data_IF_809247475386
#
_entry.id   IF_809247475386
#
_cell.length_a   1.000
_cell.length_b   1.000
_cell.length_c   1.000
_cell.angle_alpha   90.00
_cell.angle_beta   90.00
_cell.angle_gamma   90.00
#
_symmetry.space_group_name_H-M   'P 1'
#
loop_
_entity.id
_entity.type
_entity.pdbx_description
1 polymer ?
#
# COMPACT_ATOMS: atom_id res chain seq x y z
N UNK A 1 -26.63 -93.50 -44.70
CA UNK A 1 -25.75 -93.17 -44.48
C UNK A 1 -25.99 -92.06 -43.61
N UNK A 2 -25.33 -91.77 -42.36
CA UNK A 2 -24.94 -91.29 -40.89
C UNK A 2 -25.65 -89.53 -41.51
N UNK A 3 -26.58 -89.34 -40.35
CA UNK A 3 -26.18 -89.29 -38.93
C UNK A 3 -27.19 -88.16 -38.07
N UNK A 4 -27.09 -88.59 -36.99
CA UNK A 4 -28.99 -87.77 -36.57
C UNK A 4 -28.27 -87.04 -35.20
N UNK A 5 -28.64 -85.44 -35.28
CA UNK A 5 -28.62 -85.25 -34.20
C UNK A 5 -29.21 -83.46 -34.13
N UNK A 6 -30.68 -82.95 -33.83
CA UNK A 6 -31.43 -81.66 -33.20
C UNK A 6 -31.15 -81.95 -31.65
N UNK A 7 -31.20 -81.24 -31.01
CA UNK A 7 -32.35 -80.49 -30.44
C UNK A 7 -32.68 -78.70 -30.26
N UNK A 8 -33.72 -78.27 -30.72
CA UNK A 8 -34.94 -77.82 -29.99
C UNK A 8 -34.42 -76.59 -29.06
N UNK A 9 -34.65 -75.43 -28.73
CA UNK A 9 -35.94 -74.94 -27.68
C UNK A 9 -35.35 -73.53 -27.44
N UNK A 10 -36.16 -72.46 -27.34
CA UNK A 10 -37.39 -72.13 -27.16
C UNK A 10 -37.27 -71.03 -26.26
N UNK A 11 -37.69 -70.00 -26.91
CA UNK A 11 -38.64 -68.84 -26.59
C UNK A 11 -38.53 -67.93 -25.40
N UNK A 12 -38.69 -66.52 -25.23
CA UNK A 12 -39.03 -65.54 -24.36
C UNK A 12 -37.42 -65.09 -23.24
N UNK A 13 -37.73 -63.27 -23.86
CA UNK A 13 -37.45 -62.49 -23.21
C UNK A 13 -36.95 -60.98 -23.49
N UNK A 14 -37.73 -60.17 -23.27
CA UNK A 14 -37.47 -58.78 -23.57
C UNK A 14 -36.46 -58.83 -22.15
N UNK A 15 -35.32 -58.02 -22.18
CA UNK A 15 -34.75 -57.77 -21.00
C UNK A 15 -33.65 -56.16 -21.68
N UNK A 16 -34.41 -55.75 -21.35
CA UNK A 16 -33.48 -53.96 -21.07
C UNK A 16 -32.30 -53.95 -20.68
N UNK A 17 -31.67 -52.86 -21.84
CA UNK A 17 -30.28 -52.44 -21.69
C UNK A 17 -30.54 -51.70 -20.40
N UNK A 18 -30.15 -52.15 -19.01
CA UNK A 18 -30.03 -51.02 -18.00
C UNK A 18 -28.93 -50.53 -18.29
N UNK A 19 -28.43 -49.22 -19.13
CA UNK A 19 -27.94 -48.42 -18.66
C UNK A 19 -27.41 -48.28 -17.55
N UNK A 20 -26.43 -48.74 -16.52
CA UNK A 20 -26.05 -48.35 -15.08
C UNK A 20 -26.11 -46.72 -15.34
N UNK A 21 -27.05 -45.65 -14.90
CA UNK A 21 -26.36 -44.43 -14.66
C UNK A 21 -25.75 -44.47 -13.74
N UNK A 22 -24.43 -43.99 -13.67
CA UNK A 22 -23.68 -43.93 -12.23
C UNK A 22 -24.10 -42.78 -11.35
N UNK A 23 -24.91 -42.66 -10.61
CA UNK A 23 -25.02 -42.16 -9.61
C UNK A 23 -24.37 -40.39 -9.22
N UNK A 24 -22.80 -40.88 -9.73
CA UNK A 24 -21.85 -40.02 -9.45
C UNK A 24 -21.66 -38.73 -10.60
N UNK A 25 -21.97 -38.85 -11.98
CA UNK A 25 -21.76 -37.96 -12.70
C UNK A 25 -22.75 -36.88 -13.20
N UNK A 26 -23.88 -37.26 -12.96
CA UNK A 26 -25.37 -36.64 -12.65
C UNK A 26 -25.45 -35.65 -11.94
N UNK A 27 -24.75 -36.01 -10.16
CA UNK A 27 -24.59 -35.89 -9.33
C UNK A 27 -23.74 -34.58 -9.34
N UNK A 28 -22.28 -34.64 -10.32
CA UNK A 28 -21.32 -34.41 -10.45
C UNK A 28 -21.74 -32.57 -11.14
N UNK A 29 -22.55 -33.26 -12.29
CA UNK A 29 -22.69 -32.00 -13.52
C UNK A 29 -24.42 -31.21 -12.52
N UNK A 30 -24.99 -31.64 -11.81
CA UNK A 30 -25.97 -30.62 -11.09
C UNK A 30 -25.64 -30.16 -10.05
N UNK A 31 -24.05 -30.65 -9.52
CA UNK A 31 -23.66 -29.45 -8.40
C UNK A 31 -22.55 -28.47 -9.22
N UNK A 32 -21.98 -28.85 -10.39
CA UNK A 32 -21.44 -28.18 -11.21
C UNK A 32 -22.76 -26.87 -11.95
N UNK A 33 -23.75 -27.51 -12.54
CA UNK A 33 -24.75 -25.82 -13.02
C UNK A 33 -25.83 -25.57 -11.42
N UNK A 34 -25.74 -26.03 -10.43
CA UNK A 34 -26.28 -25.20 -9.35
C UNK A 34 -24.97 -24.11 -8.83
N UNK A 35 -24.18 -24.72 -8.72
CA UNK A 35 -22.92 -24.02 -8.33
C UNK A 35 -22.36 -22.08 -9.59
N UNK A 36 -22.44 -23.30 -10.99
CA UNK A 36 -22.58 -22.00 -11.59
C UNK A 36 -23.73 -20.92 -11.91
N UNK A 37 -24.91 -21.04 -11.29
CA UNK A 37 -25.81 -20.64 -11.36
C UNK A 37 -26.06 -19.90 -10.19
N UNK A 38 -25.23 -20.05 -8.78
CA UNK A 38 -25.00 -19.57 -7.78
C UNK A 38 -23.80 -18.19 -8.04
N UNK A 39 -22.85 -18.82 -8.40
CA UNK A 39 -21.98 -17.50 -9.04
C UNK A 39 -22.08 -16.93 -10.23
N UNK A 40 -23.39 -16.70 -11.34
CA UNK A 40 -23.67 -16.15 -11.62
C UNK A 40 -24.75 -14.90 -11.11
N UNK A 41 -25.93 -15.82 -10.48
CA UNK A 41 -26.71 -14.53 -9.71
C UNK A 41 -25.86 -13.93 -8.78
N UNK A 42 -25.05 -14.37 -8.12
CA UNK A 42 -24.17 -13.21 -7.34
C UNK A 42 -23.49 -12.26 -8.17
N UNK A 43 -22.66 -12.70 -9.13
CA UNK A 43 -21.82 -11.46 -9.88
C UNK A 43 -23.05 -10.58 -10.43
N UNK A 44 -23.99 -11.49 -10.85
CA UNK A 44 -25.33 -10.38 -11.65
C UNK A 44 -25.47 -9.64 -11.04
N UNK A 45 -25.90 -9.14 -9.73
CA UNK A 45 -25.87 -8.46 -8.95
C UNK A 45 -24.69 -7.80 -8.13
N UNK A 46 -23.21 -7.79 -7.96
CA UNK A 46 -22.19 -7.21 -7.60
C UNK A 46 -21.53 -6.77 -8.89
N UNK A 47 -21.68 -6.87 -10.35
CA UNK A 47 -20.97 -6.97 -12.13
C UNK A 47 -21.23 -5.11 -12.28
N UNK A 48 -22.41 -5.00 -11.73
CA UNK A 48 -22.39 -3.60 -11.94
C UNK A 48 -21.54 -2.08 -11.16
N UNK A 49 -21.09 -2.40 -9.70
CA UNK A 49 -20.30 -1.91 -9.12
C UNK A 49 -18.51 -2.22 -9.15
N UNK A 50 -18.36 -3.31 -9.14
CA UNK A 50 -17.21 -3.60 -9.06
C UNK A 50 -16.06 -3.24 -9.98
N UNK A 51 -16.66 -2.22 -11.31
CA UNK A 51 -15.55 -1.67 -12.46
C UNK A 51 -15.57 0.14 -11.76
N UNK A 52 -16.68 0.10 -10.84
CA UNK A 52 -16.32 1.65 -10.31
C UNK A 52 -15.45 1.62 -8.96
N UNK A 53 -15.68 0.51 -8.45
CA UNK A 53 -14.70 -0.38 -7.27
C UNK A 53 -13.25 0.22 -7.84
N UNK A 54 -12.86 -0.57 -9.02
CA UNK A 54 -11.42 -1.02 -9.35
C UNK A 54 -11.05 1.10 -9.96
N UNK A 55 -11.58 1.36 -10.48
CA UNK A 55 -12.03 2.72 -11.21
C UNK A 55 -11.62 3.70 -10.06
N UNK A 56 -12.15 3.86 -9.02
CA UNK A 56 -11.53 4.70 -7.47
C UNK A 56 -10.61 4.08 -7.00
N UNK A 57 -10.44 3.17 -7.35
CA UNK A 57 -9.06 2.85 -6.46
C UNK A 57 -7.84 3.55 -7.26
N UNK A 58 -7.84 3.03 -9.24
CA UNK A 58 -6.98 3.65 -10.00
C UNK A 58 -6.76 4.91 -9.59
N UNK A 59 -7.96 6.05 -9.59
CA UNK A 59 -7.63 7.17 -9.97
C UNK A 59 -7.45 7.67 -8.37
N UNK A 60 -7.84 7.30 -7.30
CA UNK A 60 -7.01 7.58 -6.33
C UNK A 60 -5.59 7.27 -5.91
N UNK A 61 -5.10 6.52 -6.60
CA UNK A 61 -3.76 6.26 -6.07
C UNK A 61 -2.61 7.04 -7.48
N UNK A 62 -3.29 7.07 -8.26
CA UNK A 62 -3.06 8.14 -9.55
C UNK A 62 -2.29 9.47 -8.19
N UNK A 63 -3.85 10.03 -7.90
CA UNK A 63 -3.66 11.20 -7.24
C UNK A 63 -2.78 11.46 -5.84
N UNK A 64 -2.45 9.99 -5.32
CA UNK A 64 -1.32 9.84 -4.32
C UNK A 64 -0.11 9.81 -4.98
N UNK A 65 0.09 9.40 -6.08
CA UNK A 65 1.52 9.61 -7.04
C UNK A 65 2.07 10.52 -7.22
N UNK A 66 1.15 11.72 -7.76
CA UNK A 66 0.99 13.12 -8.27
C UNK A 66 1.88 14.17 -6.96
N UNK A 67 0.91 13.58 -5.74
CA UNK A 67 1.08 14.41 -4.36
C UNK A 67 2.01 13.74 -3.92
N UNK A 68 3.14 12.29 -3.77
CA UNK A 68 4.17 11.87 -3.85
C UNK A 68 5.09 12.67 -4.70
N UNK A 69 4.82 12.25 -5.79
CA UNK A 69 6.19 13.24 -6.62
C UNK A 69 6.35 14.65 -6.67
N UNK A 70 4.90 15.75 -6.34
CA UNK A 70 5.24 16.80 -6.22
C UNK A 70 5.92 17.15 -4.08
N UNK A 71 5.81 16.23 -3.33
CA UNK A 71 6.44 15.82 -2.43
C UNK A 71 8.18 15.52 -2.07
N UNK A 72 8.34 14.81 -3.32
CA UNK A 72 9.23 14.28 -3.41
C UNK A 72 10.49 15.07 -4.18
N UNK A 73 9.61 16.07 -5.13
CA UNK A 73 10.56 17.35 -5.86
C UNK A 73 10.63 18.48 -4.58
N UNK A 74 9.73 18.35 -4.40
CA UNK A 74 10.14 19.85 -3.13
C UNK A 74 11.34 19.07 -1.97
N UNK A 75 11.39 18.13 -1.77
CA UNK A 75 12.05 17.53 -0.84
C UNK A 75 13.74 17.75 -1.79
N UNK A 76 13.22 16.85 -2.67
CA UNK A 76 14.97 17.58 -3.66
C UNK A 76 15.16 18.72 -3.91
N UNK A 77 14.53 19.65 -3.91
CA UNK A 77 14.65 21.30 -3.78
C UNK A 77 15.06 22.19 -2.96
N UNK A 78 14.43 21.16 -1.77
CA UNK A 78 15.02 21.69 -0.40
C UNK A 78 16.38 21.41 0.16
N UNK A 79 16.91 20.03 -0.50
CA UNK A 79 18.07 19.89 -0.72
C UNK A 79 19.12 20.13 -1.73
N UNK A 80 18.76 20.62 -2.41
CA UNK A 80 19.25 20.78 -3.76
C UNK A 80 19.95 22.64 -3.84
N UNK A 81 19.04 23.37 -3.61
CA UNK A 81 19.11 25.20 -3.25
C UNK A 81 19.93 25.50 -2.58
N UNK A 82 20.93 25.85 -3.36
CA UNK A 82 22.33 26.74 -2.78
C UNK A 82 22.42 27.46 -1.46
N UNK A 83 21.14 28.39 -2.07
CA UNK A 83 20.95 29.79 -0.86
C UNK A 83 20.55 28.70 0.79
N UNK A 84 19.68 27.69 0.43
CA UNK A 84 19.13 27.20 1.54
C UNK A 84 20.30 26.32 2.01
N UNK A 85 21.60 25.73 1.88
CA UNK A 85 22.06 24.70 1.92
C UNK A 85 23.25 26.04 2.43
N UNK A 86 23.71 26.90 2.46
CA UNK A 86 24.36 28.01 2.86
C UNK A 86 23.96 28.39 4.00
N UNK A 87 22.57 28.97 4.58
CA UNK A 87 22.36 29.45 5.44
C UNK A 87 22.18 28.12 6.48
N UNK A 88 21.87 26.99 6.00
CA UNK A 88 22.01 25.92 7.25
C UNK A 88 23.48 25.28 7.08
N UNK A 89 24.80 25.51 6.75
CA UNK A 89 25.62 25.18 7.05
C UNK A 89 26.77 26.02 7.97
N UNK A 90 26.06 27.65 7.69
CA UNK A 90 27.06 28.83 8.61
C UNK A 90 26.28 28.57 9.84
N UNK A 91 24.85 28.13 10.13
CA UNK A 91 24.00 28.11 11.34
C UNK A 91 24.85 26.82 11.67
N UNK A 92 24.77 25.72 11.12
CA UNK A 92 25.35 24.09 11.74
C UNK A 92 26.80 23.99 12.17
N UNK A 93 27.88 24.69 11.91
CA UNK A 93 29.15 24.98 12.34
C UNK A 93 29.34 24.85 13.87
N UNK A 94 28.49 26.10 14.79
CA UNK A 94 28.47 26.86 15.77
C UNK A 94 27.52 25.57 17.32
N UNK A 95 26.85 24.97 16.76
CA UNK A 95 26.32 24.32 17.40
C UNK A 95 26.21 22.56 17.19
N UNK A 96 27.14 22.00 16.70
CA UNK A 96 27.57 21.03 16.40
C UNK A 96 28.14 19.82 17.13
N UNK A 97 29.18 20.89 17.86
CA UNK A 97 30.32 20.29 19.11
C UNK A 97 29.37 19.34 20.09
N UNK A 98 28.09 19.99 20.49
CA UNK A 98 27.85 19.03 21.98
C UNK A 98 26.18 18.45 21.62
N UNK A 99 25.39 18.67 20.81
CA UNK A 99 24.30 18.13 20.61
C UNK A 99 23.97 16.87 19.08
N UNK A 100 24.48 15.88 19.68
CA UNK A 100 24.24 14.58 19.07
C UNK A 100 22.74 14.15 18.71
N UNK A 101 22.02 14.33 19.20
CA UNK A 101 20.58 13.99 19.13
C UNK A 101 19.64 14.84 18.75
N UNK A 102 19.99 16.85 19.12
CA UNK A 102 19.14 17.25 18.32
C UNK A 102 19.51 17.77 16.99
N UNK A 103 19.40 16.72 15.72
CA UNK A 103 19.87 17.41 14.55
C UNK A 103 19.02 18.17 14.39
N UNK A 104 19.31 19.35 13.11
CA UNK A 104 18.13 20.86 12.86
C UNK A 104 17.42 19.84 12.42
N UNK A 105 16.28 20.45 13.17
CA UNK A 105 14.76 19.96 12.23
C UNK A 105 14.56 19.75 11.01
N UNK A 106 15.11 20.97 10.42
CA UNK A 106 15.29 21.75 9.19
C UNK A 106 15.91 20.60 7.80
N UNK A 107 17.07 20.29 8.24
CA UNK A 107 17.52 18.89 7.28
C UNK A 107 17.53 17.73 7.82
N UNK A 108 16.95 17.06 8.64
CA UNK A 108 16.09 15.97 9.07
C UNK A 108 14.62 16.38 8.29
N UNK A 109 14.12 17.34 8.04
CA UNK A 109 13.03 17.32 7.61
C UNK A 109 13.17 17.37 5.89
N UNK A 110 14.19 17.63 5.02
CA UNK A 110 14.32 17.44 3.63
C UNK A 110 14.37 15.73 3.81
N UNK A 111 14.79 15.38 4.51
CA UNK A 111 15.39 13.70 3.99
C UNK A 111 14.06 13.03 4.17
N UNK A 112 13.54 13.61 5.12
CA UNK A 112 11.80 12.62 5.74
C UNK A 112 10.76 13.34 5.00
N UNK A 113 11.07 13.90 4.15
CA UNK A 113 10.20 14.88 3.30
C UNK A 113 10.29 13.89 1.63
N UNK A 114 11.60 13.57 1.14
CA UNK A 114 12.33 12.77 0.51
C UNK A 114 11.65 11.39 0.52
N UNK A 115 11.98 10.40 1.77
CA UNK A 115 11.42 9.40 2.46
C UNK A 115 10.27 9.10 1.54
N UNK A 116 9.49 10.04 2.39
CA UNK A 116 8.06 9.86 2.68
C UNK A 116 7.45 10.02 1.60
N UNK A 117 7.69 11.00 0.40
CA UNK A 117 7.64 11.13 -1.39
C UNK A 117 7.80 10.20 -1.79
N UNK A 118 8.84 9.42 -1.67
CA UNK A 118 9.35 8.17 -2.69
C UNK A 118 8.49 6.87 -1.71
N UNK A 119 7.99 6.51 -0.40
CA UNK A 119 7.26 5.35 0.31
C UNK A 119 5.93 6.08 -0.94
N UNK A 120 5.28 7.46 -1.04
CA UNK A 120 4.09 7.56 -1.37
C UNK A 120 3.94 6.68 -3.07
N UNK A 121 4.97 6.83 -3.66
CA UNK A 121 4.77 6.90 -5.44
C UNK A 121 5.24 5.23 -5.66
N UNK A 122 5.88 4.79 -4.88
CA UNK A 122 5.62 2.94 -4.43
C UNK A 122 4.66 2.54 -3.85
N UNK A 123 4.06 3.17 -2.76
CA UNK A 123 2.33 2.32 -2.51
C UNK A 123 1.42 2.63 -3.61
N UNK A 124 1.82 3.81 -4.05
CA UNK A 124 0.39 4.05 -5.62
C UNK A 124 1.05 3.47 -7.07
N UNK A 125 1.78 3.32 -6.60
CA UNK A 125 2.45 2.29 -7.93
C UNK A 125 1.70 0.73 -7.85
N UNK A 126 2.30 0.12 -6.60
CA UNK A 126 1.55 -0.94 -6.10
C UNK A 126 0.12 -1.44 -6.15
N UNK A 127 -0.66 -0.33 -5.89
CA UNK A 127 -2.00 0.44 -5.85
C UNK A 127 -2.90 -0.28 -7.16
N UNK A 128 -1.93 0.52 -8.19
CA UNK A 128 -2.08 0.46 -9.78
C UNK A 128 -2.43 -0.62 -10.23
N UNK A 129 -1.10 -1.36 -10.22
CA UNK A 129 -0.19 -2.64 -10.18
C UNK A 129 -1.20 -3.67 -9.82
N UNK A 130 -1.79 -3.50 -8.58
CA UNK A 130 -3.11 -4.46 -7.70
C UNK A 130 -4.05 -4.60 -8.18
N UNK A 131 -4.66 -3.68 -8.44
CA UNK A 131 -6.10 -3.73 -9.57
C UNK A 131 -5.89 -3.95 -11.10
N UNK A 132 -4.76 -4.22 -11.42
CA UNK A 132 -5.07 -4.45 -12.88
C UNK A 132 -3.83 -5.84 -12.86
N UNK A 133 -3.34 -6.45 -11.93
CA UNK A 133 -2.48 -7.63 -12.04
C UNK A 133 -2.84 -9.00 -11.92
N UNK A 134 -4.66 -9.03 -11.68
CA UNK A 134 -5.13 -10.33 -11.55
C UNK A 134 -4.40 -11.14 -10.68
N UNK A 135 -3.47 -10.55 -9.62
CA UNK A 135 -2.78 -11.66 -8.94
C UNK A 135 -3.14 -11.06 -7.34
N UNK A 136 -3.10 -12.11 -6.51
CA UNK A 136 -3.55 -12.15 -5.24
C UNK A 136 -2.70 -11.64 -4.19
N UNK A 137 -1.57 -11.82 -4.94
CA UNK A 137 -0.06 -12.11 -4.22
C UNK A 137 0.00 -9.94 -4.15
N UNK A 138 0.06 -9.22 -5.45
CA UNK A 138 0.27 -8.25 -5.36
C UNK A 138 -0.51 -7.48 -4.66
N UNK A 139 -2.08 -7.84 -4.26
CA UNK A 139 -3.08 -6.87 -3.89
C UNK A 139 -2.49 -7.68 -2.17
N UNK A 140 -2.28 -8.20 -1.65
CA UNK A 140 -1.97 -8.69 -0.85
C UNK A 140 -0.85 -7.82 -0.15
N UNK A 141 0.29 -7.37 -0.74
CA UNK A 141 1.37 -6.52 -0.74
C UNK A 141 0.87 -5.52 -0.36
N UNK A 142 -0.17 -4.87 -1.13
CA UNK A 142 -0.72 -3.49 -1.44
C UNK A 142 -1.55 -3.17 -0.21
N UNK A 143 -2.19 -4.35 0.39
CA UNK A 143 -2.81 -4.10 1.53
C UNK A 143 -2.43 -3.87 2.60
N UNK A 144 -0.96 -4.91 3.00
CA UNK A 144 -0.22 -4.89 4.00
C UNK A 144 0.85 -3.56 3.55
N UNK A 145 1.23 -3.03 2.83
CA UNK A 145 1.43 -1.70 2.62
C UNK A 145 0.23 -0.59 2.99
N UNK A 146 -0.76 -0.54 2.69
CA UNK A 146 -1.46 0.57 3.29
C UNK A 146 -2.42 0.18 4.47
N UNK A 147 -1.76 -0.98 5.23
CA UNK A 147 -1.91 -1.02 6.96
C UNK A 147 -0.73 -0.59 7.61
N UNK A 148 0.13 -0.89 7.20
CA UNK A 148 1.38 0.35 7.78
C UNK A 148 1.62 1.09 7.33
N UNK A 149 0.89 2.28 6.61
CA UNK A 149 1.25 3.43 6.37
C UNK A 149 -0.49 3.90 7.15
N UNK A 150 -1.49 3.54 7.57
CA UNK A 150 -2.23 3.38 8.82
C UNK A 150 -1.50 4.04 9.90
N UNK A 151 -0.79 2.98 10.31
CA UNK A 151 -0.16 3.41 11.74
C UNK A 151 0.62 3.91 11.57
N UNK A 152 1.55 4.23 10.39
CA UNK A 152 2.06 5.53 11.00
C UNK A 152 1.59 6.61 10.68
N UNK A 153 0.72 6.76 10.01
CA UNK A 153 -0.41 7.99 9.97
C UNK A 153 -0.86 8.58 11.19
N UNK A 154 -1.57 7.24 11.95
CA UNK A 154 -1.99 7.46 13.33
C UNK A 154 -0.95 7.58 14.38
N UNK A 155 0.04 7.26 14.36
CA UNK A 155 1.21 7.36 15.21
C UNK A 155 1.85 9.07 14.72
N UNK A 156 2.22 9.81 13.62
CA UNK A 156 2.30 10.99 13.43
C UNK A 156 1.01 11.88 13.77
N UNK A 157 0.11 11.56 13.43
CA UNK A 157 -1.07 12.04 14.31
C UNK A 157 -1.30 12.89 15.42
N UNK A 158 -1.10 11.18 16.38
CA UNK A 158 -0.97 11.43 18.22
C UNK A 158 0.16 12.14 18.83
N UNK A 159 1.49 12.12 17.62
CA UNK A 159 2.95 13.23 17.74
C UNK A 159 2.35 14.75 17.42
N UNK A 160 1.35 14.55 16.69
CA UNK A 160 1.48 16.29 16.29
C UNK A 160 0.14 16.78 17.19
N UNK A 161 -0.76 16.11 17.51
CA UNK A 161 -1.94 16.18 18.32
C UNK A 161 -0.81 16.75 19.91
N UNK A 162 0.07 16.14 20.51
CA UNK A 162 0.63 16.00 21.84
C UNK A 162 1.47 17.67 21.54
N UNK A 163 2.23 17.31 20.80
CA UNK A 163 3.00 18.86 20.39
C UNK A 163 2.31 20.18 20.48
N UNK A 164 1.29 19.87 20.45
CA UNK A 164 0.40 21.19 19.86
C UNK A 164 0.30 22.11 21.23
N UNK A 165 -0.06 21.16 22.11
CA UNK A 165 -0.40 22.05 23.84
C UNK A 165 0.94 22.86 23.84
N UNK A 166 2.12 22.10 23.38
CA UNK A 166 3.57 23.09 23.89
C UNK A 166 4.04 24.15 23.20
N UNK A 167 3.37 24.22 21.96
CA UNK A 167 4.14 25.17 20.77
C UNK A 167 3.76 26.40 21.37
N UNK A 168 2.56 26.95 21.87
CA UNK A 168 2.67 28.03 22.58
C UNK A 168 3.50 28.72 23.46
N UNK A 169 3.75 28.27 24.05
CA UNK A 169 5.28 28.37 24.81
C UNK A 169 6.47 28.36 24.70
N UNK A 170 6.82 27.12 23.76
CA UNK A 170 7.92 27.36 23.15
C UNK A 170 7.83 28.69 22.23
N UNK A 171 7.24 29.02 21.55
CA UNK A 171 7.12 29.62 20.37
C UNK A 171 7.32 31.48 20.98
N UNK A 172 6.75 31.45 22.09
CA UNK A 172 6.80 32.71 22.89
C UNK A 172 8.26 32.70 23.71
N UNK A 173 8.82 32.05 24.18
CA UNK A 173 10.65 31.62 24.36
C UNK A 173 11.01 31.44 23.70
N UNK A 174 11.11 30.99 22.57
CA UNK A 174 11.91 31.34 21.05
C UNK A 174 11.81 32.82 20.95
N UNK A 175 10.90 33.77 20.52
CA UNK A 175 10.62 34.78 20.34
C UNK A 175 11.29 35.60 21.22
N UNK A 176 11.40 35.25 22.68
CA UNK A 176 11.81 36.19 23.42
C UNK A 176 13.45 36.21 23.38
N UNK A 177 13.48 34.63 23.32
CA UNK A 177 15.22 34.49 23.05
C UNK A 177 15.62 35.33 21.92
N UNK A 178 15.35 35.29 20.62
CA UNK A 178 15.82 35.96 19.32
C UNK A 178 15.47 37.17 19.64
N UNK A 179 14.70 38.11 20.19
CA UNK A 179 14.65 39.67 20.59
C UNK A 179 15.90 40.38 20.92
N UNK A 180 16.16 39.29 22.46
CA UNK A 180 17.22 39.53 23.79
C UNK A 180 18.34 39.84 22.74
N UNK A 181 18.56 38.52 21.98
CA UNK A 181 20.03 38.32 21.34
C UNK A 181 19.99 39.17 20.16
N UNK A 182 18.93 39.76 19.31
CA UNK A 182 19.02 40.22 18.16
C UNK A 182 20.30 41.18 17.04
N UNK A 183 21.11 42.24 18.36
CA UNK A 183 22.07 42.70 17.92
C UNK A 183 23.54 42.04 18.23
N UNK A 184 23.10 40.85 19.62
CA UNK A 184 24.39 40.49 19.73
C UNK A 184 25.06 38.90 19.42
N UNK A 185 24.06 38.20 18.64
CA UNK A 185 23.54 36.66 18.42
C UNK A 185 24.61 36.99 17.29
N UNK A 186 24.28 35.24 16.78
CA UNK A 186 24.73 35.33 15.78
C UNK A 186 24.01 35.54 14.63
N UNK A 187 24.33 36.37 13.12
CA UNK A 187 23.52 36.93 12.13
C UNK A 187 22.21 36.24 12.16
N UNK A 188 22.33 34.77 12.09
CA UNK A 188 21.21 34.32 11.83
C UNK A 188 19.98 34.04 12.50
N UNK A 189 20.78 34.53 14.40
CA UNK A 189 19.14 34.91 15.10
C UNK A 189 18.37 36.49 14.43
N UNK A 190 19.57 37.21 13.70
CA UNK A 190 18.81 38.83 12.98
C UNK A 190 18.34 38.34 11.77
N UNK A 191 19.07 37.09 10.59
CA UNK A 191 18.15 37.04 9.40
C UNK A 191 16.79 36.02 10.08
N UNK A 192 16.48 35.16 10.72
CA UNK A 192 15.11 34.21 11.26
C UNK A 192 13.98 35.44 11.67
N UNK A 193 14.41 36.18 12.54
CA UNK A 193 13.71 36.98 13.22
C UNK A 193 13.47 38.20 12.33
N UNK A 194 14.06 38.91 11.33
CA UNK A 194 13.80 39.68 10.69
C UNK A 194 12.75 38.97 9.13
N UNK A 195 12.89 37.57 9.29
CA UNK A 195 12.36 37.21 7.94
C UNK A 195 10.56 36.58 8.60
N UNK A 196 10.60 36.07 10.13
CA UNK A 196 9.13 36.30 10.54
C UNK A 196 8.65 37.85 10.71
N UNK A 197 9.06 38.63 11.60
CA UNK A 197 8.63 39.96 11.18
C UNK A 197 7.95 40.73 10.09
N UNK A 198 8.91 40.05 8.96
CA UNK A 198 8.53 40.73 7.66
C UNK A 198 6.81 40.03 6.72
N UNK A 199 7.02 38.17 7.13
CA UNK A 199 6.47 37.51 6.80
C UNK A 199 4.89 37.65 7.51
N UNK A 200 5.10 37.73 8.83
CA UNK A 200 3.47 37.99 9.81
C UNK A 200 3.13 39.48 9.82
N UNK A 201 3.91 39.94 9.46
CA UNK A 201 3.94 41.50 9.42
C UNK A 201 3.69 42.05 11.32
N UNK A 202 5.19 41.63 11.96
CA UNK A 202 4.67 41.66 13.47
C UNK A 202 6.17 42.38 13.67
N UNK A 203 6.37 42.45 15.14
CA UNK A 203 7.38 43.01 15.74
C UNK A 203 7.64 42.30 17.14
N UNK A 204 8.99 41.86 17.40
CA UNK A 204 8.77 41.28 18.95
C UNK A 204 8.19 40.34 19.21
N UNK A 205 8.12 39.93 20.57
CA UNK A 205 7.53 38.85 21.07
C UNK A 205 5.69 38.80 21.23
N UNK A 206 5.17 40.12 22.08
CA UNK A 206 4.56 40.57 22.47
C UNK A 206 4.30 42.54 21.64
N UNK A 207 5.52 42.73 20.98
CA UNK A 207 5.49 43.91 20.62
C UNK A 207 6.70 44.70 20.42
N UNK A 208 6.72 46.00 19.56
CA UNK A 208 7.50 46.79 19.42
C UNK A 208 8.15 47.51 21.19
N UNK A 209 7.61 47.00 22.03
CA UNK A 209 8.20 47.37 23.48
C UNK A 209 8.97 46.56 23.91
N UNK A 210 9.41 45.58 23.54
CA UNK A 210 10.48 44.39 23.75
C UNK A 210 11.73 44.50 23.38
N UNK A 211 11.83 45.35 22.52
CA UNK A 211 13.06 45.73 22.06
C UNK A 211 13.37 47.28 22.69
N UNK A 212 12.80 47.71 23.59
CA UNK A 212 12.67 48.69 24.67
C UNK A 212 13.30 48.60 25.67
N UNK A 213 12.79 47.10 25.98
CA UNK A 213 12.81 46.61 27.58
C UNK A 213 14.41 46.06 27.43
N UNK A 214 15.13 46.09 26.86
CA UNK A 214 16.80 45.16 26.68
C UNK A 214 17.87 46.74 25.72
N UNK A 215 16.94 48.01 25.82
CA UNK A 215 17.72 49.26 25.49
C UNK A 215 17.74 49.13 23.82
N UNK A 216 17.03 48.44 23.04
CA UNK A 216 17.58 48.12 21.87
C UNK A 216 16.37 48.80 20.69
N UNK A 217 16.79 49.60 19.85
CA UNK A 217 15.75 50.08 18.84
C UNK A 217 15.37 49.00 18.01
N UNK A 218 13.76 49.18 17.48
CA UNK A 218 13.39 48.39 16.97
C UNK A 218 13.92 47.94 15.33
N UNK A 219 14.12 47.09 14.99
CA UNK A 219 15.10 46.95 13.72
C UNK A 219 13.97 46.94 12.27
N UNK A 220 14.34 47.67 11.33
CA UNK A 220 13.12 48.22 9.98
C UNK A 220 12.88 47.01 9.58
N UNK A 221 13.07 45.67 10.20
CA UNK A 221 12.08 44.45 9.73
C UNK A 221 10.83 45.07 10.09
N UNK A 222 10.56 45.37 11.03
CA UNK A 222 9.47 45.20 12.26
C UNK A 222 8.07 46.34 11.14
N UNK A 223 7.00 45.22 11.43
CA UNK A 223 5.51 46.72 10.67
C UNK A 223 5.09 47.65 11.50
N UNK A 224 4.93 48.98 10.55
CA UNK A 224 4.44 49.94 11.41
C UNK A 224 3.22 49.97 12.58
N UNK A 225 2.41 49.30 12.16
CA UNK A 225 1.44 48.91 13.66
C UNK A 225 1.83 47.37 14.89
N UNK A 226 3.07 47.39 15.34
CA UNK A 226 4.05 46.91 16.27
C UNK A 226 3.03 46.04 17.02
N UNK A 227 2.46 45.21 16.08
CA UNK A 227 1.57 44.01 16.77
C UNK A 227 2.55 43.14 17.28
N UNK A 228 2.38 42.06 18.55
CA UNK A 228 3.39 41.29 18.47
C UNK A 228 3.45 39.93 17.65
N UNK A 229 4.48 39.40 17.55
CA UNK A 229 4.76 38.19 16.42
C UNK A 229 4.12 36.91 17.07
N UNK A 230 3.84 36.66 18.27
CA UNK A 230 3.26 35.43 18.61
C UNK A 230 2.03 35.42 18.46
N UNK A 231 1.23 36.40 18.62
CA UNK A 231 0.13 36.61 18.30
C UNK A 231 -0.48 36.04 17.08
N UNK A 232 -0.02 36.73 16.04
CA UNK A 232 0.06 36.71 14.21
C UNK A 232 0.61 35.22 14.21
N UNK A 233 1.58 35.17 14.84
CA UNK A 233 1.87 33.36 14.18
C UNK A 233 1.17 32.30 15.28
N UNK A 234 0.99 32.17 16.46
CA UNK A 234 -0.36 31.72 16.85
C UNK A 234 -1.64 31.28 16.10
N UNK A 235 -2.02 32.56 15.67
CA UNK A 235 -3.28 32.34 14.52
C UNK A 235 -3.01 31.88 13.48
N UNK A 236 -1.58 32.29 13.18
CA UNK A 236 -1.51 31.28 11.56
C UNK A 236 -1.39 29.59 11.91
N UNK A 237 -0.71 29.64 12.88
CA UNK A 237 -0.46 28.07 12.84
C UNK A 237 -1.66 27.30 13.38
N UNK A 238 -2.50 28.20 14.53
CA UNK A 238 -4.13 27.28 14.73
C UNK A 238 -4.70 27.25 13.28
N UNK A 239 -4.95 28.26 12.52
CA UNK A 239 -5.87 28.13 11.02
C UNK A 239 -5.20 26.96 10.47
N UNK A 240 -3.52 26.40 10.10
CA UNK A 240 -2.92 25.33 9.62
C UNK A 240 -3.07 24.33 10.76
N UNK A 241 -3.56 24.22 11.63
CA UNK A 241 -3.83 22.99 12.44
C UNK A 241 -5.05 21.96 12.43
N UNK A 242 -5.97 23.80 12.42
CA UNK A 242 -7.32 22.99 12.12
C UNK A 242 -7.54 22.24 10.57
N UNK A 243 -6.67 22.76 9.44
CA UNK A 243 -6.66 22.49 8.07
C UNK A 243 -6.00 21.27 8.30
N UNK A 244 -4.78 21.30 8.80
CA UNK A 244 -4.25 19.68 8.97
C UNK A 244 -5.13 18.72 9.49
N UNK A 245 -5.78 18.83 10.71
CA UNK A 245 -6.53 17.61 11.36
C UNK A 245 -7.61 17.87 10.45
N UNK A 246 -8.68 18.52 9.83
CA UNK A 246 -9.62 17.83 8.60
C UNK A 246 -8.75 17.30 7.40
N UNK A 247 -7.63 17.13 7.16
CA UNK A 247 -6.93 16.62 6.02
C UNK A 247 -6.80 15.46 6.45
N UNK A 248 -6.13 15.25 8.17
CA UNK A 248 -5.78 14.40 8.43
C UNK A 248 -6.83 12.94 8.35
N UNK A 249 -8.05 13.67 9.15
CA UNK A 249 -9.22 12.27 8.85
C UNK A 249 -9.48 11.79 7.62
N UNK A 250 -9.48 13.13 6.56
CA UNK A 250 -9.98 12.66 5.05
C UNK A 250 -8.84 11.54 4.50
N UNK A 251 -7.85 11.90 4.90
CA UNK A 251 -6.50 10.96 4.59
C UNK A 251 -7.16 9.57 5.22
N UNK A 252 -7.12 9.47 6.62
CA UNK A 252 -7.82 8.25 7.60
C UNK A 252 -8.75 7.53 6.58
N UNK A 253 -9.62 8.58 6.45
CA UNK A 253 -11.07 7.41 6.02
C UNK A 253 -10.64 7.36 4.56
N UNK A 254 -10.02 7.65 3.47
CA UNK A 254 -9.11 7.42 2.31
C UNK A 254 -8.67 5.99 2.30
N UNK A 255 -7.54 5.96 3.63
CA UNK A 255 -7.13 4.90 3.33
C UNK A 255 -7.41 3.46 4.08
N UNK A 256 -8.70 3.72 4.98
CA UNK A 256 -9.73 2.97 5.91
C UNK A 256 -10.54 2.23 4.63
N UNK A 257 -10.90 3.36 3.77
CA UNK A 257 -12.10 2.80 2.18
C UNK A 257 -11.08 1.73 1.48
N UNK A 258 -9.65 2.63 0.95
CA UNK A 258 -8.92 1.72 0.16
C UNK A 258 -8.67 0.07 0.73
N UNK A 259 -8.05 -0.07 1.73
CA UNK A 259 -7.84 -1.08 2.55
C UNK A 259 -8.95 -2.04 3.00
N UNK A 260 -10.54 -1.52 2.68
CA UNK A 260 -11.59 -2.29 3.26
C UNK A 260 -11.78 -2.77 1.29
N UNK A 261 -11.58 -1.75 0.74
CA UNK A 261 -11.94 -2.27 -1.20
C UNK A 261 -10.81 -3.34 -1.68
N UNK A 262 -9.72 -3.24 -0.79
CA UNK A 262 -8.32 -4.19 -1.31
C UNK A 262 -8.70 -5.26 -0.99
N UNK A 263 -9.21 -5.69 1.07
CA UNK A 263 -9.39 -7.18 1.21
C UNK A 263 -10.70 -6.94 0.73
N UNK A 264 -11.72 -6.74 0.48
CA UNK A 264 -12.84 -7.25 -0.83
C UNK A 264 -12.69 -7.98 -1.80
N UNK A 265 -11.61 -7.07 -1.93
CA UNK A 265 -11.01 -7.82 -3.61
C UNK A 265 -10.03 -9.14 -3.23
N UNK A 266 -9.34 -9.18 -2.84
CA UNK A 266 -8.68 -10.40 -2.15
C UNK A 266 -9.27 -11.52 -1.78
N UNK A 267 -10.24 -11.18 -1.02
CA UNK A 267 -11.51 -12.59 -0.62
C UNK A 267 -12.21 -12.67 -1.85
N UNK A 268 -12.83 -11.54 -2.97
CA UNK A 268 -13.54 -11.98 -3.83
C UNK A 268 -12.78 -12.59 -5.27
N UNK A 269 -11.33 -12.62 -4.99
CA UNK A 269 -10.96 -13.11 -6.20
C UNK A 269 -10.52 -14.77 -5.30
N UNK A 270 -11.37 -15.95 -6.30
CA UNK A 270 -10.83 -17.20 -5.50
C UNK A 270 -9.18 -17.58 -6.10
N UNK A 271 -9.08 -18.01 -5.14
CA UNK A 271 -7.36 -18.34 -5.56
C UNK A 271 -7.17 -19.27 -6.36
N UNK A 272 -7.03 -19.12 -7.47
CA UNK A 272 -6.66 -20.11 -9.16
C UNK A 272 -5.31 -21.07 -8.37
N UNK A 273 -5.92 -21.78 -7.94
CA UNK A 273 -5.17 -23.68 -7.77
C UNK A 273 -4.81 -24.17 -8.89
N UNK A 274 -3.90 -23.62 -9.46
CA UNK A 274 -3.44 -24.15 -10.64
C UNK A 274 -3.00 -25.67 -10.26
N UNK A 275 -4.36 -26.62 -10.35
CA UNK A 275 -4.15 -28.12 -10.29
C UNK A 275 -3.07 -28.31 -11.35
N UNK A 276 -1.61 -28.94 -11.29
CA UNK A 276 -1.00 -29.29 -12.29
C UNK A 276 -1.61 -30.91 -12.58
N UNK A 277 -2.76 -31.47 -13.47
CA UNK A 277 -2.60 -32.50 -13.28
C UNK A 277 -1.40 -33.12 -13.63
N UNK A 278 -0.71 -34.17 -13.02
CA UNK A 278 -0.06 -35.00 -13.56
C UNK A 278 -0.63 -36.13 -14.31
N UNK A 279 -0.63 -36.15 -15.53
CA UNK A 279 -0.50 -36.98 -16.56
C UNK A 279 0.10 -38.28 -16.13
N UNK A 280 -1.14 -39.40 -15.31
CA UNK A 280 -0.12 -40.70 -14.94
C UNK A 280 0.05 -41.30 -16.18
N UNK A 281 1.52 -41.59 -16.14
CA UNK A 281 2.18 -42.64 -17.55
C UNK A 281 1.16 -43.50 -17.99
N UNK A 282 0.63 -43.08 -19.72
CA UNK A 282 -0.17 -44.31 -19.47
C UNK A 282 0.32 -45.51 -19.47
N UNK A 283 -0.42 -46.73 -18.38
CA UNK A 283 0.39 -47.74 -18.15
C UNK A 283 0.60 -48.52 -19.40
N UNK A 284 2.22 -48.90 -19.75
CA UNK A 284 2.48 -49.46 -20.96
C UNK A 284 2.07 -50.19 -20.96
N UNK A 285 1.31 -51.14 -22.38
CA UNK A 285 0.16 -52.01 -22.77
C UNK A 285 1.18 -53.08 -22.21
N UNK A 286 0.22 -53.81 -20.96
CA UNK A 286 0.76 -55.48 -20.97
C UNK A 286 0.36 -56.15 -21.69
N UNK A 287 1.93 -56.51 -22.59
CA UNK A 287 2.03 -57.01 -23.33
C UNK A 287 1.20 -58.13 -22.90
N UNK A 288 -0.04 -58.72 -23.81
CA UNK A 288 -0.68 -59.81 -23.14
C UNK A 288 -0.66 -60.93 -24.41
N UNK A 289 -0.53 -62.14 -23.88
CA UNK A 289 -0.11 -63.29 -24.30
C UNK A 289 -0.60 -63.26 -25.93
N UNK A 290 -2.08 -62.79 -25.86
CA UNK A 290 -2.69 -62.52 -27.19
C UNK A 290 -2.30 -61.47 -28.13
N UNK A 291 -1.75 -60.40 -27.70
CA UNK A 291 -0.80 -59.60 -28.58
C UNK A 291 0.63 -60.15 -28.95
N UNK A 292 1.13 -60.58 -28.33
CA UNK A 292 2.38 -61.27 -29.10
C UNK A 292 2.16 -62.16 -30.32
N UNK A 293 1.22 -62.82 -29.63
CA UNK A 293 0.83 -64.22 -30.61
C UNK A 293 0.22 -63.60 -32.13
N UNK A 294 -0.30 -62.29 -31.95
CA UNK A 294 -0.97 -61.93 -33.15
C UNK A 294 0.23 -61.33 -33.94
N UNK A 295 1.80 -60.71 -33.47
CA UNK A 295 2.71 -60.51 -34.21
C UNK A 295 3.62 -61.10 -34.49
N UNK A 296 3.86 -62.60 -34.50
CA UNK A 296 4.80 -63.85 -34.62
C UNK A 296 6.16 -63.58 -34.64
N UNK A 297 6.94 -62.97 -33.54
CA UNK A 297 7.61 -62.96 -32.92
C UNK A 297 8.05 -64.19 -31.75
N UNK A 298 9.36 -64.83 -32.45
CA UNK A 298 9.52 -65.67 -32.00
C UNK A 298 10.93 -65.53 -30.90
N UNK A 299 10.19 -66.25 -29.30
CA UNK A 299 11.04 -66.23 -28.36
C UNK A 299 10.76 -67.15 -27.29
N UNK A 300 11.36 -67.80 -26.91
CA UNK A 300 11.78 -69.01 -26.08
C UNK A 300 11.49 -68.82 -24.84
N UNK A 301 10.62 -68.57 -24.14
CA UNK A 301 10.44 -68.30 -22.42
C UNK A 301 11.12 -69.38 -21.65
N UNK A 302 11.93 -69.25 -21.32
CA UNK A 302 12.78 -70.31 -19.84
C UNK A 302 12.42 -69.80 -18.63
N UNK A 303 11.78 -70.70 -17.91
CA UNK A 303 10.99 -70.75 -16.62
C UNK A 303 12.21 -70.25 -15.26
N UNK A 304 12.14 -69.93 -14.41
CA UNK A 304 12.46 -69.80 -12.96
C UNK A 304 12.14 -70.17 -12.14
N UNK A 305 12.92 -71.29 -11.05
CA UNK A 305 12.18 -71.60 -10.04
C UNK A 305 10.86 -71.28 -9.06
N UNK A 306 10.91 -69.94 -9.22
CA UNK A 306 9.92 -69.26 -8.37
C UNK A 306 8.50 -69.08 -9.74
N UNK A 307 8.80 -69.77 -10.74
CA UNK A 307 7.43 -69.50 -11.63
C UNK A 307 6.91 -68.21 -12.26
N UNK A 308 8.06 -67.29 -12.23
CA UNK A 308 8.28 -65.93 -13.14
C UNK A 308 8.65 -66.26 -14.39
N UNK A 309 8.14 -65.30 -15.24
CA UNK A 309 8.50 -65.41 -16.97
C UNK A 309 8.96 -64.16 -17.16
N UNK A 310 10.07 -64.28 -17.94
CA UNK A 310 10.64 -62.56 -18.46
C UNK A 310 10.98 -62.96 -19.79
#
# INVERSE_FOLDING_TARGET
>A
MTGRFDPRYGDHRAFEKQRVYSPVHERNEVNEEYRSRSYSLASSKEGSCLPWLKYGVFAANIVLMVVGSILLAMGVWLRTDSRFRNFLSERYRQVVEEAFWEAPTLYAFSYITIILGCCMIVVAFFGCCGVNAENRVVLIIYSMAVFLLLIATLSCGIYLLYKRDGIDVELSDALNYMVQHYYQGAGIIQESLDHLQTTFRCCGNAGCSDFRAFRQDPPRSCDIRCDGCHYRIWVALSIGFSITLVVFFAVIICQVLALVFALYLVFTQPSRVRVVYVQDAKPEPRLTREMLKRHDLPYGIRKDRQGNYY
#
